data_IF_426085750663
#
_entry.id   IF_426085750663
#
_cell.length_a   1.000
_cell.length_b   1.000
_cell.length_c   1.000
_cell.angle_alpha   90.00
_cell.angle_beta   90.00
_cell.angle_gamma   90.00
#
_symmetry.space_group_name_H-M   'P 1'
#
loop_
_entity.id
_entity.type
_entity.pdbx_description
1 polymer ?
#
# COMPACT_ATOMS: atom_id res chain seq x y z
N UNK A 1 48.85 -16.78 35.13
CA UNK A 1 47.84 -15.84 35.49
C UNK A 1 47.47 -14.73 34.10
N UNK A 2 46.59 -15.98 33.65
CA UNK A 2 45.11 -15.40 33.35
C UNK A 2 44.35 -13.96 32.64
N UNK A 3 44.15 -15.02 30.86
CA UNK A 3 43.24 -14.54 30.05
C UNK A 3 42.31 -13.51 30.55
N UNK A 4 42.51 -11.99 29.89
CA UNK A 4 41.92 -11.18 29.74
C UNK A 4 41.83 -9.97 28.33
N UNK A 5 40.70 -9.45 27.78
CA UNK A 5 41.07 -9.01 26.53
C UNK A 5 41.11 -9.24 25.47
N UNK A 6 40.02 -10.77 24.96
CA UNK A 6 39.42 -10.14 23.90
C UNK A 6 37.72 -10.45 23.81
N UNK A 7 37.26 -9.81 24.21
CA UNK A 7 36.14 -9.71 24.33
C UNK A 7 34.98 -8.27 24.51
N UNK A 8 34.99 -7.85 22.84
CA UNK A 8 34.71 -6.59 22.63
C UNK A 8 34.34 -6.07 20.71
N UNK A 9 34.25 -6.82 20.46
CA UNK A 9 34.36 -6.63 19.11
C UNK A 9 33.52 -7.69 17.77
N UNK A 10 32.23 -8.04 18.31
CA UNK A 10 31.13 -8.89 17.88
C UNK A 10 29.81 -8.17 18.33
N UNK A 11 29.07 -6.68 18.16
CA UNK A 11 27.44 -6.69 18.44
C UNK A 11 27.11 -5.75 17.34
N UNK A 12 28.03 -4.87 16.34
CA UNK A 12 27.23 -4.31 15.89
C UNK A 12 26.51 -4.59 14.07
N UNK A 13 26.14 -5.85 14.23
CA UNK A 13 26.13 -6.50 12.71
C UNK A 13 24.18 -7.14 12.84
N UNK A 14 23.63 -6.58 13.79
CA UNK A 14 22.44 -6.95 13.70
C UNK A 14 20.76 -5.66 13.31
N UNK A 15 21.29 -4.87 12.84
CA UNK A 15 20.63 -3.49 12.75
C UNK A 15 19.94 -3.28 11.45
N UNK A 16 19.47 -4.73 10.54
CA UNK A 16 19.07 -4.66 9.36
C UNK A 16 17.80 -5.37 9.83
N UNK A 17 16.87 -4.85 10.18
CA UNK A 17 15.06 -4.97 10.42
C UNK A 17 14.96 -5.29 9.46
N UNK A 18 14.36 -6.42 9.14
CA UNK A 18 13.50 -6.89 7.72
C UNK A 18 11.89 -6.49 8.89
N UNK A 19 10.90 -5.58 7.71
CA UNK A 19 9.82 -6.21 7.95
C UNK A 19 8.99 -7.01 7.67
N UNK A 20 7.51 -7.27 8.94
CA UNK A 20 6.84 -8.39 8.37
C UNK A 20 6.36 -8.27 6.81
N UNK A 21 6.83 -9.26 6.58
CA UNK A 21 5.62 -9.54 4.72
C UNK A 21 4.69 -9.29 4.65
N UNK A 22 4.45 -8.84 3.11
CA UNK A 22 2.72 -8.48 2.72
C UNK A 22 2.23 -9.27 1.51
N UNK A 23 1.26 -9.26 1.59
CA UNK A 23 0.80 -9.99 0.64
C UNK A 23 -0.31 -9.34 0.18
N UNK A 24 0.01 -8.84 -0.76
CA UNK A 24 -1.04 -7.87 -2.11
C UNK A 24 -2.54 -8.46 -2.39
N UNK A 25 -3.84 -9.02 -2.52
CA UNK A 25 -4.93 -9.33 -3.23
C UNK A 25 -5.54 -9.12 -3.65
N UNK A 26 -5.14 -8.44 -5.31
CA UNK A 26 -6.08 -7.43 -5.89
C UNK A 26 -7.51 -8.05 -6.57
N UNK A 27 -8.58 -8.15 -6.25
CA UNK A 27 -9.54 -8.19 -7.46
C UNK A 27 -9.44 -8.14 -8.83
N UNK A 28 -10.21 -9.64 -9.34
CA UNK A 28 -9.11 -9.50 -10.26
C UNK A 28 -9.87 -8.59 -11.72
N UNK A 29 -8.86 -8.16 -12.78
CA UNK A 29 -9.00 -7.12 -13.89
C UNK A 29 -8.89 -5.48 -13.08
N UNK A 30 -9.13 -5.33 -11.74
CA UNK A 30 -8.99 -4.31 -11.44
C UNK A 30 -7.81 -3.46 -11.81
N UNK A 31 -7.70 -2.67 -12.95
CA UNK A 31 -6.39 -1.62 -13.34
C UNK A 31 -7.11 -0.38 -12.44
N UNK A 32 -5.70 0.47 -12.03
CA UNK A 32 -5.76 1.71 -12.03
C UNK A 32 -4.89 2.04 -10.33
N UNK A 33 -5.63 2.71 -9.61
CA UNK A 33 -4.99 3.17 -7.80
C UNK A 33 -5.74 2.16 -7.23
N UNK A 34 -4.99 2.04 -5.95
CA UNK A 34 -5.43 0.81 -5.15
C UNK A 34 -4.84 1.97 -3.82
N UNK A 35 -5.89 2.11 -2.63
CA UNK A 35 -5.55 2.96 -1.58
C UNK A 35 -5.84 1.95 -0.33
N UNK A 36 -4.59 1.67 -0.01
CA UNK A 36 -4.85 1.01 1.57
C UNK A 36 -5.06 2.19 2.67
N UNK A 37 -5.69 2.75 3.32
CA UNK A 37 -5.85 3.04 4.90
C UNK A 37 -5.42 2.48 5.77
N UNK A 38 -4.76 2.18 6.49
CA UNK A 38 -4.01 1.65 7.50
C UNK A 38 -4.12 2.60 9.16
N UNK A 39 -4.18 2.06 10.15
CA UNK A 39 -4.17 2.26 11.70
C UNK A 39 -5.53 3.11 12.05
N UNK A 40 -6.68 2.36 10.99
CA UNK A 40 -8.10 3.02 11.37
C UNK A 40 -8.61 1.70 12.40
N UNK A 41 -9.39 2.14 13.19
CA UNK A 41 -9.84 1.02 14.15
C UNK A 41 -11.46 0.47 13.60
N UNK A 42 -11.95 0.93 13.18
CA UNK A 42 -12.96 0.71 11.91
C UNK A 42 -13.08 0.18 10.25
N UNK A 43 -11.55 -0.18 10.50
CA UNK A 43 -11.08 -0.96 9.22
C UNK A 43 -11.04 -2.39 9.49
N UNK A 44 -10.84 -3.29 8.31
CA UNK A 44 -10.48 -4.50 8.68
C UNK A 44 -9.93 -5.16 9.62
N UNK A 45 -10.11 -5.92 9.77
CA UNK A 45 -9.53 -7.03 11.04
C UNK A 45 -8.13 -7.63 10.21
N UNK A 46 -6.78 -7.42 10.74
CA UNK A 46 -5.62 -7.95 10.75
C UNK A 46 -6.14 -9.36 10.51
N UNK A 47 -5.37 -9.52 9.18
CA UNK A 47 -5.08 -10.62 8.07
C UNK A 47 -4.05 -11.51 8.23
N UNK A 48 -3.68 -12.45 8.54
CA UNK A 48 -1.99 -13.25 8.15
C UNK A 48 -2.36 -14.73 7.69
N UNK A 49 -1.36 -14.97 6.27
CA UNK A 49 -1.53 -16.10 6.15
C UNK A 49 -0.51 -16.85 7.46
N UNK A 50 -0.38 -18.19 6.97
CA UNK A 50 -0.07 -19.66 7.74
C UNK A 50 1.56 -19.24 7.65
N UNK A 51 2.25 -18.15 6.70
CA UNK A 51 3.37 -18.12 6.95
C UNK A 51 3.91 -16.89 7.44
N UNK A 52 3.04 -16.45 8.20
CA UNK A 52 2.84 -15.09 9.18
C UNK A 52 2.86 -13.89 7.92
N UNK A 53 2.47 -13.48 6.58
CA UNK A 53 2.29 -12.46 5.94
C UNK A 53 1.05 -11.54 6.69
N UNK A 54 1.37 -10.68 6.13
CA UNK A 54 0.07 -9.55 6.42
C UNK A 54 -0.45 -9.47 4.97
N UNK A 55 -1.97 -9.97 5.02
CA UNK A 55 -2.81 -9.73 4.43
C UNK A 55 -3.49 -8.93 3.82
N UNK A 56 -3.28 -7.72 2.76
CA UNK A 56 -3.78 -7.12 1.96
C UNK A 56 -5.00 -7.39 1.19
N UNK A 57 -6.36 -7.78 1.16
CA UNK A 57 -7.35 -8.25 0.39
C UNK A 57 -8.11 -6.81 -0.05
N UNK A 58 -7.41 -6.29 -1.26
CA UNK A 58 -8.14 -5.20 -1.94
C UNK A 58 -9.53 -5.59 -2.62
N UNK A 59 -10.37 -4.93 -2.47
CA UNK A 59 -12.09 -5.06 -2.98
C UNK A 59 -12.05 -4.14 -4.37
N UNK A 60 -13.09 -4.59 -5.11
CA UNK A 60 -13.01 -3.87 -6.33
C UNK A 60 -13.08 -2.86 -6.44
N UNK A 61 -13.76 -1.71 -5.56
CA UNK A 61 -13.46 -0.92 -5.03
C UNK A 61 -12.05 -0.44 -5.15
N UNK A 62 -10.94 -0.56 -5.28
CA UNK A 62 -9.61 -0.16 -5.14
C UNK A 62 -9.67 0.34 -3.62
N UNK A 63 -10.28 0.57 -2.73
CA UNK A 63 -10.07 1.12 -1.51
C UNK A 63 -10.22 0.35 -0.18
N UNK A 64 -9.05 -0.44 0.73
CA UNK A 64 -9.27 -0.54 1.64
C UNK A 64 -8.76 0.12 3.06
N UNK A 65 -9.37 -0.61 3.86
CA UNK A 65 -9.50 0.56 5.12
C UNK A 65 -9.14 -0.98 6.14
N UNK A 66 -8.01 -0.71 6.82
CA UNK A 66 -7.07 -1.82 7.66
C UNK A 66 -6.70 -1.71 9.21
N UNK A 67 -6.83 -2.14 10.10
CA UNK A 67 -6.05 -2.15 11.30
C UNK A 67 -4.99 -2.54 11.63
N UNK A 68 -4.27 -3.03 10.68
CA UNK A 68 -2.77 -3.02 10.59
C UNK A 68 -2.51 -1.83 10.85
N UNK A 69 -1.43 -1.49 11.40
CA UNK A 69 -0.56 -0.58 11.54
C UNK A 69 0.41 -0.71 10.33
N UNK A 70 1.01 0.73 10.05
CA UNK A 70 2.19 0.84 9.01
C UNK A 70 3.77 -0.23 9.77
N UNK A 71 4.58 -0.30 8.68
CA UNK A 71 5.37 -1.00 8.86
C UNK A 71 6.74 -0.39 8.13
N UNK A 72 7.83 -0.32 9.00
CA UNK A 72 9.03 0.48 8.37
C UNK A 72 10.27 -0.13 8.47
N UNK A 73 10.62 -0.14 7.64
CA UNK A 73 12.04 -1.08 7.21
C UNK A 73 11.83 -1.43 5.95
N UNK A 74 13.07 -2.72 5.78
CA UNK A 74 12.58 -3.66 4.50
C UNK A 74 11.70 -4.31 3.98
N UNK A 75 10.67 -4.16 3.36
CA UNK A 75 9.67 -5.03 3.43
C UNK A 75 9.47 -5.90 2.01
N UNK A 76 9.30 -7.33 2.33
CA UNK A 76 9.28 -8.07 0.88
C UNK A 76 7.10 -7.98 0.50
N UNK A 77 6.79 -7.50 -0.52
CA UNK A 77 6.11 -7.33 -0.86
C UNK A 77 5.50 -8.04 -2.14
N UNK A 78 4.49 -8.70 -1.94
CA UNK A 78 3.84 -9.71 -3.34
C UNK A 78 2.73 -9.50 -3.41
N UNK A 79 2.59 -9.71 -5.09
CA UNK A 79 0.91 -9.00 -5.42
C UNK A 79 0.40 -9.94 -6.27
N UNK A 80 -0.65 -10.13 -6.12
CA UNK A 80 -1.50 -11.23 -6.94
C UNK A 80 -3.10 -10.46 -7.15
N UNK A 81 -3.15 -10.71 -8.57
CA UNK A 81 -4.71 -10.85 -8.85
C UNK A 81 -5.58 -12.26 -7.99
N UNK A 82 -6.78 -11.78 -7.48
CA UNK A 82 -7.43 -12.76 -6.73
C UNK A 82 -8.89 -12.83 -7.48
N UNK A 83 -9.24 -13.95 -8.62
CA UNK A 83 -9.93 -14.36 -9.10
C UNK A 83 -11.34 -14.79 -8.06
N UNK A 84 -13.00 -14.99 -8.48
CA UNK A 84 -14.02 -14.89 -7.91
C UNK A 84 -13.61 -16.27 -7.31
N UNK A 85 -13.34 -17.58 -7.95
CA UNK A 85 -12.80 -18.95 -7.29
C UNK A 85 -11.89 -19.04 -6.40
N UNK A 86 -10.77 -18.04 -6.45
CA UNK A 86 -10.09 -18.04 -5.10
C UNK A 86 -8.75 -18.06 -5.75
N UNK A 87 -8.49 -18.68 -6.99
CA UNK A 87 -7.07 -18.68 -7.59
C UNK A 87 -6.31 -17.28 -8.11
N UNK A 88 -5.05 -17.94 -7.04
CA UNK A 88 -4.20 -16.65 -7.70
C UNK A 88 -3.03 -16.53 -8.48
N UNK A 89 -3.16 -15.87 -9.19
CA UNK A 89 -2.42 -14.90 -10.74
C UNK A 89 -1.39 -13.77 -10.33
N UNK A 90 -0.09 -14.26 -10.01
CA UNK A 90 0.92 -13.37 -9.66
C UNK A 90 1.06 -12.31 -10.64
N UNK A 91 1.40 -10.79 -10.04
CA UNK A 91 1.91 -9.68 -10.44
C UNK A 91 2.90 -9.50 -9.91
N UNK A 92 3.75 -9.19 -11.23
CA UNK A 92 5.21 -8.61 -10.62
C UNK A 92 4.95 -6.85 -9.86
N UNK A 93 5.28 -6.51 -8.77
CA UNK A 93 6.02 -5.52 -8.16
C UNK A 93 6.83 -5.34 -8.79
N UNK A 94 6.58 -3.72 -8.99
CA UNK A 94 7.84 -2.22 -9.48
C UNK A 94 7.41 -1.56 -8.41
N UNK A 95 8.75 -0.85 -8.09
CA UNK A 95 9.12 0.57 -7.24
C UNK A 95 8.94 1.52 -7.72
N UNK A 96 7.98 2.61 -7.33
CA UNK A 96 7.56 3.58 -8.19
C UNK A 96 9.07 4.33 -9.06
N UNK A 97 9.82 4.43 -8.07
CA UNK A 97 11.27 5.08 -8.11
C UNK A 97 11.84 4.38 -9.65
N UNK A 98 11.59 3.49 -9.44
CA UNK A 98 12.36 2.30 -10.20
C UNK A 98 12.20 2.98 -12.08
N UNK A 99 12.81 2.67 -12.91
CA UNK A 99 12.72 3.07 -14.14
C UNK A 99 11.90 1.84 -15.00
N UNK A 100 11.49 2.35 -15.49
CA UNK A 100 10.09 1.63 -16.38
C UNK A 100 10.27 1.50 -18.10
N UNK A 101 11.33 2.27 -18.67
CA UNK A 101 11.68 1.99 -20.00
C UNK A 101 11.87 0.44 -20.26
N UNK A 102 12.54 -0.54 -19.18
CA UNK A 102 12.95 -1.86 -19.59
C UNK A 102 12.06 -2.77 -19.68
N UNK A 103 10.64 -2.14 -19.20
CA UNK A 103 9.60 -3.61 -18.69
C UNK A 103 8.71 -3.88 -20.17
N UNK A 104 7.95 -4.82 -20.28
CA UNK A 104 7.53 -5.35 -21.34
C UNK A 104 6.34 -4.23 -21.47
N UNK A 105 5.57 -3.42 -22.53
CA UNK A 105 4.94 -2.25 -22.37
C UNK A 105 3.36 -3.12 -22.37
N UNK A 106 3.36 -4.40 -22.42
CA UNK A 106 2.27 -5.42 -22.78
C UNK A 106 2.08 -6.26 -21.67
N UNK A 107 3.06 -6.26 -20.81
CA UNK A 107 2.28 -7.03 -19.04
C UNK A 107 1.57 -5.66 -18.44
N UNK A 108 0.88 -5.81 -17.68
CA UNK A 108 0.52 -5.19 -15.95
C UNK A 108 1.51 -5.97 -14.95
N UNK A 109 1.56 -4.90 -14.36
CA UNK A 109 2.49 -4.60 -12.77
C UNK A 109 1.73 -4.10 -11.63
N UNK A 110 2.82 -4.00 -10.86
CA UNK A 110 1.75 -3.63 -9.47
C UNK A 110 3.23 -2.33 -9.26
N UNK A 111 2.80 -1.09 -9.43
CA UNK A 111 3.82 -0.41 -9.04
C UNK A 111 3.51 0.18 -7.25
N UNK A 112 4.30 0.18 -6.45
CA UNK A 112 4.33 0.55 -5.02
C UNK A 112 5.23 1.59 -4.93
N UNK A 113 5.22 1.36 -3.77
CA UNK A 113 6.41 2.27 -3.06
C UNK A 113 5.90 3.72 -2.71
N UNK A 114 4.75 4.29 -2.97
CA UNK A 114 4.35 5.99 -2.81
C UNK A 114 3.70 5.43 -1.46
N UNK A 115 4.37 5.73 -0.03
CA UNK A 115 3.41 5.53 1.05
C UNK A 115 3.35 7.17 1.27
N UNK A 116 2.17 7.35 1.95
CA UNK A 116 2.21 8.70 2.73
C UNK A 116 0.98 8.41 4.14
N UNK A 117 1.42 9.53 4.71
CA UNK A 117 0.91 9.50 6.38
C UNK A 117 0.48 10.86 6.56
N UNK A 118 -1.01 10.93 7.41
CA UNK A 118 -1.93 12.08 7.57
C UNK A 118 -1.56 12.08 9.01
N UNK A 119 -1.01 13.47 9.61
CA UNK A 119 -0.47 12.98 10.87
C UNK A 119 -2.31 14.12 11.49
N UNK A 120 -3.23 13.71 12.29
CA UNK A 120 -4.25 14.32 12.97
C UNK A 120 -3.82 14.81 14.39
N UNK A 121 -3.27 15.98 14.76
CA UNK A 121 -2.85 16.35 15.99
C UNK A 121 -3.27 16.75 16.92
N UNK A 122 -5.02 17.11 16.99
CA UNK A 122 -5.80 16.59 17.73
C UNK A 122 -6.35 15.36 18.31
N UNK A 123 -5.84 14.50 17.79
CA UNK A 123 -6.81 12.75 18.32
C UNK A 123 -5.16 12.34 18.17
N UNK A 124 -3.85 12.76 18.19
CA UNK A 124 -2.58 12.01 18.09
C UNK A 124 -2.79 10.34 17.55
N UNK A 125 -3.50 10.56 16.38
CA UNK A 125 -3.39 9.55 15.07
C UNK A 125 -3.12 9.73 14.12
N UNK A 126 -2.26 9.06 13.87
CA UNK A 126 -2.02 8.69 12.36
C UNK A 126 -2.04 7.84 11.80
N UNK A 127 -2.72 8.73 10.06
CA UNK A 127 -3.19 7.30 9.22
C UNK A 127 -1.92 7.41 8.22
N UNK A 128 -2.13 5.79 7.84
CA UNK A 128 -0.78 5.24 7.02
C UNK A 128 -2.31 5.21 5.56
N UNK A 129 -1.43 5.57 4.45
CA UNK A 129 -1.90 5.61 3.04
C UNK A 129 -0.84 5.09 2.28
N UNK A 130 -1.01 3.89 1.88
CA UNK A 130 -0.19 3.21 0.97
C UNK A 130 -0.86 3.38 -0.66
N UNK A 131 -0.32 3.86 -1.44
CA UNK A 131 -0.75 3.22 -2.71
C UNK A 131 -0.26 1.97 -3.94
N UNK A 132 -0.95 1.42 -4.69
CA UNK A 132 -0.35 0.70 -5.50
C UNK A 132 -1.42 0.79 -6.66
N UNK A 133 -0.27 0.92 -8.20
CA UNK A 133 -0.65 1.40 -9.08
C UNK A 133 -0.80 -0.05 -9.99
N UNK A 134 -2.11 -0.13 -10.55
CA UNK A 134 -2.27 -1.50 -11.55
C UNK A 134 -2.65 -1.18 -12.38
N UNK A 135 -1.02 -1.45 -13.92
CA UNK A 135 -1.73 -0.63 -15.09
C UNK A 135 -0.18 -1.15 -15.80
N UNK A 136 -0.21 -1.29 -17.54
CA UNK A 136 0.73 -1.35 -18.11
C UNK A 136 1.76 -0.45 -18.17
N UNK A 137 2.96 -0.45 -18.26
CA UNK A 137 3.95 0.77 -17.69
C UNK A 137 3.99 1.82 -18.69
N UNK A 138 3.13 2.29 -19.67
CA UNK A 138 2.93 3.47 -20.68
C UNK A 138 1.84 4.08 -19.85
N UNK A 139 1.16 3.35 -19.27
CA UNK A 139 -0.15 4.43 -18.37
C UNK A 139 0.37 4.73 -17.25
N UNK A 140 0.95 4.36 -16.84
CA UNK A 140 1.86 4.71 -15.33
C UNK A 140 1.78 6.06 -14.93
N UNK A 141 2.20 6.93 -16.09
CA UNK A 141 2.31 8.45 -15.52
C UNK A 141 0.98 9.33 -15.59
N UNK A 142 -0.42 8.65 -16.41
CA UNK A 142 -1.46 9.19 -16.36
C UNK A 142 -1.99 8.87 -15.47
N UNK A 143 -2.13 7.87 -14.45
CA UNK A 143 -2.73 6.77 -13.65
C UNK A 143 -2.73 7.11 -12.18
N UNK A 144 -1.04 7.73 -12.37
CA UNK A 144 -0.64 8.11 -10.58
C UNK A 144 -0.92 9.69 -11.11
N UNK A 145 -1.59 10.22 -11.48
CA UNK A 145 -2.27 11.57 -11.22
C UNK A 145 -3.07 11.52 -9.74
N UNK A 146 -2.71 12.32 -9.12
CA UNK A 146 -3.15 12.14 -7.92
C UNK A 146 -4.68 12.49 -7.18
N UNK A 147 -5.47 13.12 -7.65
CA UNK A 147 -6.34 13.67 -7.64
C UNK A 147 -7.50 13.89 -6.41
N UNK A 148 -7.39 12.41 -6.05
CA UNK A 148 -8.06 11.65 -4.95
C UNK A 148 -7.57 12.17 -3.99
N UNK A 149 -5.77 11.88 -3.93
CA UNK A 149 -5.16 12.15 -2.74
C UNK A 149 -5.25 13.73 -2.40
N UNK A 150 -5.09 14.21 -3.26
CA UNK A 150 -5.47 16.18 -3.69
C UNK A 150 -6.46 16.47 -2.90
N UNK A 151 -7.47 15.79 -3.08
CA UNK A 151 -9.27 16.18 -2.49
C UNK A 151 -9.15 15.61 -0.90
N UNK A 152 -8.21 14.18 -0.40
CA UNK A 152 -8.37 13.93 0.64
C UNK A 152 -7.72 14.84 1.55
N UNK A 153 -6.45 15.66 1.35
CA UNK A 153 -5.44 16.50 1.64
C UNK A 153 -6.50 17.92 1.70
N UNK A 154 -6.97 18.41 1.26
CA UNK A 154 -7.87 19.21 0.64
C UNK A 154 -9.33 19.58 1.85
N UNK A 155 -9.73 18.48 2.12
CA UNK A 155 -11.18 18.41 2.81
C UNK A 155 -10.45 18.43 4.29
N UNK A 156 -11.11 18.90 5.25
CA UNK A 156 -11.25 18.77 6.42
C UNK A 156 -11.35 17.57 7.49
N UNK A 157 -10.81 16.41 6.78
CA UNK A 157 -11.62 15.75 7.34
C UNK A 157 -11.35 14.98 8.72
N UNK A 158 -11.69 14.41 9.17
CA UNK A 158 -11.23 13.64 10.74
C UNK A 158 -11.02 12.40 10.69
N UNK A 159 -9.82 11.56 11.56
CA UNK A 159 -9.94 10.07 11.67
C UNK A 159 -11.34 9.44 11.47
N UNK A 160 -12.02 10.12 12.33
CA UNK A 160 -13.98 9.41 11.94
C UNK A 160 -14.47 9.48 10.80
N UNK A 161 -13.81 10.26 10.15
CA UNK A 161 -14.53 10.53 8.80
C UNK A 161 -13.83 9.65 7.63
N UNK A 162 -12.99 8.67 7.84
CA UNK A 162 -12.55 7.70 6.85
C UNK A 162 -13.24 6.21 7.45
N UNK A 163 -14.39 6.70 6.50
CA UNK A 163 -15.25 5.31 6.11
C UNK A 163 -15.16 4.93 4.81
N UNK A 164 -15.98 3.50 4.38
CA UNK A 164 -15.99 3.09 3.03
C UNK A 164 -16.78 3.80 2.31
N UNK A 165 -17.60 4.36 2.64
CA UNK A 165 -18.73 5.09 2.13
C UNK A 165 -18.39 6.59 1.39
N UNK A 166 -17.75 7.65 2.69
CA UNK A 166 -17.14 8.34 2.35
C UNK A 166 -16.27 8.48 1.31
N UNK A 167 -15.14 7.65 0.94
CA UNK A 167 -13.86 7.62 0.50
C UNK A 167 -13.89 7.07 -1.11
N UNK A 168 -14.99 5.84 -1.03
CA UNK A 168 -15.64 5.91 -2.25
C UNK A 168 -16.25 7.18 -2.64
N UNK A 169 -17.24 7.74 -2.30
CA UNK A 169 -18.03 8.65 -2.66
C UNK A 169 -16.97 10.29 -3.09
N UNK A 170 -15.89 10.28 -2.14
CA UNK A 170 -14.99 11.07 -2.87
C UNK A 170 -14.31 10.99 -3.88
N UNK A 171 -13.77 9.52 -4.31
CA UNK A 171 -13.45 8.91 -5.43
C UNK A 171 -13.90 9.00 -6.86
N UNK A 172 -15.04 8.92 -6.38
CA UNK A 172 -16.47 8.61 -7.52
C UNK A 172 -16.34 10.10 -8.20
N UNK A 173 -16.11 11.02 -7.32
CA UNK A 173 -16.10 13.04 -7.42
C UNK A 173 -15.26 13.13 -8.30
N UNK A 174 -13.81 12.84 -7.47
CA UNK A 174 -12.28 13.01 -8.09
C UNK A 174 -12.23 12.60 -9.86
N UNK A 175 -12.69 11.41 -10.25
CA UNK A 175 -12.72 10.53 -11.43
C UNK A 175 -14.09 11.13 -12.45
N UNK A 176 -15.00 11.53 -12.04
CA UNK A 176 -16.11 12.58 -12.77
C UNK A 176 -15.03 14.22 -13.42
N UNK A 177 -14.94 14.89 -12.56
CA UNK A 177 -14.35 16.13 -13.06
C UNK A 177 -12.75 15.73 -13.57
N UNK A 178 -12.45 14.62 -13.69
CA UNK A 178 -10.77 14.45 -14.59
C UNK A 178 -11.96 14.13 -16.17
N UNK A 179 -12.84 13.63 -16.01
CA UNK A 179 -13.68 13.36 -17.50
C UNK A 179 -13.99 15.12 -18.13
N UNK A 180 -14.38 15.55 -17.46
CA UNK A 180 -14.88 16.68 -18.16
C UNK A 180 -14.01 17.96 -18.37
N UNK A 181 -12.74 17.47 -18.07
CA UNK A 181 -11.62 18.69 -18.81
C UNK A 181 -10.84 17.73 -20.00
#
# INVERSE_FOLDING_TARGET
>A
MLKKSVFCFIVFLTSCQFAEKEKYLISANSLGNKYIFSNLKNGMPRQYDEKGYRIYSIPESGILITQFKETYGIINKTFFYKSKDGKLIEIKGIPFQDDKTSLNHNKIYAFYGKDMTINFPKFKDTIGIQIITICKPQDFNSLNEEPFMKEIIATHITAEDFTYKKLIEMRAKCNINQRAK
#
